data_IF_991010218746
#
_entry.id   IF_991010218746
#
_cell.length_a   1.000
_cell.length_b   1.000
_cell.length_c   1.000
_cell.angle_alpha   90.00
_cell.angle_beta   90.00
_cell.angle_gamma   90.00
#
_symmetry.space_group_name_H-M   'P 1'
#
loop_
_entity.id
_entity.type
_entity.pdbx_description
1 polymer ?
#
# COMPACT_ATOMS: atom_id res chain seq x y z
N UNK A 1 -51.18 -4.57 -38.99
CA UNK A 1 -50.68 -4.92 -37.30
C UNK A 1 -49.75 -4.71 -37.01
N UNK A 2 -49.39 -3.58 -36.33
CA UNK A 2 -48.08 -3.18 -35.12
C UNK A 2 -46.56 -3.57 -34.89
N UNK A 3 -46.14 -2.09 -35.31
CA UNK A 3 -44.30 -2.69 -35.01
C UNK A 3 -43.94 -2.69 -33.20
N UNK A 4 -42.63 -2.74 -32.88
CA UNK A 4 -41.20 -2.74 -33.77
C UNK A 4 -40.72 -3.56 -32.67
N UNK A 5 -38.97 -3.18 -33.46
CA UNK A 5 -37.64 -4.23 -32.75
C UNK A 5 -37.44 -5.04 -32.06
N UNK A 6 -36.50 -5.89 -32.49
CA UNK A 6 -35.10 -6.37 -32.01
C UNK A 6 -34.05 -6.52 -33.16
N UNK A 7 -33.20 -5.46 -33.63
CA UNK A 7 -31.67 -5.36 -33.48
C UNK A 7 -30.76 -6.19 -34.12
N UNK A 8 -30.78 -6.20 -35.22
CA UNK A 8 -28.86 -6.21 -35.70
C UNK A 8 -28.60 -5.26 -35.37
N UNK A 9 -27.21 -5.56 -34.39
CA UNK A 9 -25.90 -4.95 -34.59
C UNK A 9 -24.58 -6.02 -34.44
N UNK A 10 -23.94 -6.22 -35.78
CA UNK A 10 -22.57 -6.44 -35.96
C UNK A 10 -21.83 -5.35 -35.36
N UNK A 11 -20.74 -4.66 -34.04
CA UNK A 11 -19.94 -4.09 -34.15
C UNK A 11 -18.87 -4.59 -33.13
N UNK A 12 -17.52 -5.04 -33.32
CA UNK A 12 -16.31 -4.81 -33.15
C UNK A 12 -16.06 -3.58 -31.74
N UNK A 13 -15.97 -4.28 -30.95
CA UNK A 13 -15.30 -2.79 -29.86
C UNK A 13 -14.01 -3.70 -29.27
N UNK A 14 -13.00 -3.27 -30.89
CA UNK A 14 -11.78 -2.79 -30.25
C UNK A 14 -11.00 -2.04 -28.93
N UNK A 15 -10.62 -2.77 -28.23
CA UNK A 15 -9.92 -2.24 -27.30
C UNK A 15 -10.52 -0.81 -26.22
N UNK A 16 -11.09 -1.25 -24.99
CA UNK A 16 -10.78 -0.48 -24.01
C UNK A 16 -9.51 -0.07 -23.31
N UNK A 17 -8.84 0.99 -24.23
CA UNK A 17 -7.88 2.12 -23.45
C UNK A 17 -8.52 2.90 -23.00
N UNK A 18 -9.16 3.25 -21.34
CA UNK A 18 -8.91 4.18 -20.78
C UNK A 18 -8.82 3.67 -19.47
N UNK A 19 -7.22 3.56 -19.14
CA UNK A 19 -6.95 4.52 -17.42
C UNK A 19 -7.05 5.80 -17.40
N UNK A 20 -8.08 5.90 -16.17
CA UNK A 20 -8.12 6.97 -15.48
C UNK A 20 -7.28 7.41 -14.68
N UNK A 21 -5.80 7.28 -15.20
CA UNK A 21 -4.96 8.21 -14.40
C UNK A 21 -5.08 8.13 -12.95
N UNK A 22 -4.32 6.84 -11.99
CA UNK A 22 -4.01 7.49 -10.46
C UNK A 22 -2.64 7.65 -10.39
N UNK A 23 -2.54 8.95 -10.30
CA UNK A 23 -1.39 9.73 -10.13
C UNK A 23 -0.13 8.80 -9.67
N UNK A 24 0.93 8.47 -10.27
CA UNK A 24 2.10 8.25 -10.14
C UNK A 24 3.42 9.10 -9.21
N UNK A 25 2.46 9.47 -8.07
CA UNK A 25 3.66 10.51 -7.51
C UNK A 25 4.40 9.89 -6.45
N UNK A 26 5.69 9.02 -7.43
CA UNK A 26 6.87 8.17 -7.33
C UNK A 26 7.49 8.83 -8.19
N UNK A 27 8.25 10.14 -6.95
CA UNK A 27 9.35 10.49 -7.48
C UNK A 27 10.37 10.08 -5.74
N UNK A 28 11.26 9.53 -6.66
CA UNK A 28 13.06 9.54 -5.46
C UNK A 28 12.86 8.01 -4.63
N UNK A 29 13.79 7.17 -5.32
CA UNK A 29 15.18 6.55 -4.59
C UNK A 29 14.95 5.53 -3.75
N UNK A 30 15.11 4.39 -4.29
CA UNK A 30 15.42 2.94 -3.89
C UNK A 30 15.31 2.49 -2.30
N UNK A 31 13.92 2.72 -1.75
CA UNK A 31 13.33 2.53 -0.28
C UNK A 31 12.36 1.16 -0.86
N UNK A 32 12.55 0.52 0.55
CA UNK A 32 11.79 -0.75 0.11
C UNK A 32 11.00 -0.24 1.24
N UNK A 33 9.47 -0.45 0.70
CA UNK A 33 8.03 -0.12 1.01
C UNK A 33 7.57 -1.58 2.31
N UNK A 34 7.76 -1.59 3.52
CA UNK A 34 7.87 -2.52 4.48
C UNK A 34 6.49 -3.00 4.55
N UNK A 35 5.73 -2.37 4.50
CA UNK A 35 4.12 -2.76 4.64
C UNK A 35 3.94 -3.67 3.22
N UNK A 36 5.03 -3.82 2.50
CA UNK A 36 5.04 -5.23 0.94
C UNK A 36 5.67 -6.27 1.68
N UNK A 37 6.47 -6.37 2.76
CA UNK A 37 7.40 -7.47 3.24
C UNK A 37 6.40 -8.21 4.15
N UNK A 38 6.35 -9.62 4.03
CA UNK A 38 5.78 -10.71 4.62
C UNK A 38 6.54 -10.37 6.29
N UNK A 39 6.03 -10.98 7.25
CA UNK A 39 6.85 -11.48 8.74
C UNK A 39 8.53 -11.77 8.21
N UNK A 40 8.63 -12.97 7.47
CA UNK A 40 9.88 -13.62 6.87
C UNK A 40 10.89 -12.62 5.96
N UNK A 41 10.55 -11.92 5.39
CA UNK A 41 11.45 -10.95 4.45
C UNK A 41 11.77 -9.76 5.59
N UNK A 42 10.73 -9.31 6.50
CA UNK A 42 10.78 -8.33 7.32
C UNK A 42 12.17 -9.05 8.32
N UNK A 43 11.90 -10.23 8.77
CA UNK A 43 13.48 -10.62 9.91
C UNK A 43 14.89 -10.71 9.18
N UNK A 44 14.49 -11.42 7.55
CA UNK A 44 15.51 -11.49 6.70
C UNK A 44 16.26 -10.35 6.66
N UNK A 45 15.73 -9.03 6.33
CA UNK A 45 15.73 -7.79 5.91
C UNK A 45 16.59 -7.22 7.21
N UNK A 46 15.85 -7.39 8.65
CA UNK A 46 17.06 -6.90 9.65
C UNK A 46 17.93 -7.91 9.81
N UNK A 47 17.74 -9.02 9.53
CA UNK A 47 18.93 -10.19 9.84
C UNK A 47 20.34 -9.76 8.55
N UNK A 48 19.87 -9.49 7.21
CA UNK A 48 20.89 -8.78 6.52
C UNK A 48 21.75 -7.35 7.00
N UNK A 49 20.74 -6.57 7.47
CA UNK A 49 21.24 -5.48 8.75
C UNK A 49 22.33 -5.63 9.11
N UNK A 50 22.55 -6.98 9.83
CA UNK A 50 23.28 -7.38 11.28
C UNK A 50 22.02 -7.24 12.71
N UNK A 51 20.83 -6.74 12.52
CA UNK A 51 20.24 -6.61 13.50
C UNK A 51 19.30 -7.56 13.59
N UNK A 52 18.97 -8.18 15.06
CA UNK A 52 18.17 -9.01 15.40
C UNK A 52 16.74 -9.43 15.30
N UNK A 53 16.20 -10.77 14.99
CA UNK A 53 15.19 -10.50 13.80
C UNK A 53 13.83 -10.17 14.86
N UNK A 54 14.18 -9.99 16.11
CA UNK A 54 13.16 -9.52 17.17
C UNK A 54 12.77 -8.00 16.78
N UNK A 55 13.38 -7.48 16.29
CA UNK A 55 13.53 -5.76 15.94
C UNK A 55 12.48 -5.72 15.01
N UNK A 56 12.37 -6.70 13.54
CA UNK A 56 11.03 -7.02 12.06
C UNK A 56 9.87 -7.04 13.15
N UNK A 57 9.74 -7.81 14.36
CA UNK A 57 8.43 -8.10 15.31
C UNK A 57 7.71 -6.93 16.21
N UNK A 58 9.22 -5.94 16.44
CA UNK A 58 8.89 -4.81 17.04
C UNK A 58 8.23 -3.69 16.32
N UNK A 59 8.41 -3.54 14.77
CA UNK A 59 8.48 -2.59 13.43
C UNK A 59 7.29 -3.19 12.94
N UNK A 60 6.92 -4.45 13.18
CA UNK A 60 5.45 -5.13 12.62
C UNK A 60 4.39 -4.52 13.62
N UNK A 61 5.01 -4.88 14.89
CA UNK A 61 3.72 -4.48 15.73
C UNK A 61 3.70 -2.68 15.86
N UNK A 62 4.31 -2.04 15.37
CA UNK A 62 3.97 -0.59 15.45
C UNK A 62 3.21 -0.29 14.09
N UNK A 63 3.97 -0.79 13.05
CA UNK A 63 3.09 -0.70 11.63
C UNK A 63 1.27 -1.12 11.50
N UNK A 64 1.45 -2.91 12.41
CA UNK A 64 -0.27 -2.75 12.12
C UNK A 64 -0.77 -2.57 13.00
N UNK A 65 -0.08 -2.75 14.48
CA UNK A 65 -1.14 -2.27 15.88
C UNK A 65 -1.26 -0.99 16.17
N UNK A 66 -0.28 -0.14 15.69
CA UNK A 66 -0.60 1.24 15.61
C UNK A 66 -0.85 2.09 14.59
N UNK A 67 -0.60 1.80 13.86
CA UNK A 67 -0.67 2.28 12.39
C UNK A 67 0.11 3.14 12.45
N UNK A 68 1.66 3.12 12.73
CA UNK A 68 2.32 3.98 12.43
C UNK A 68 3.44 3.88 11.54
N UNK A 69 3.41 5.30 10.12
CA UNK A 69 4.31 4.80 9.40
C UNK A 69 5.76 5.43 9.47
N UNK A 70 5.60 6.21 10.43
CA UNK A 70 6.88 6.91 11.18
C UNK A 70 7.88 6.29 12.62
N UNK A 71 9.12 6.09 11.70
CA UNK A 71 9.91 5.39 12.32
C UNK A 71 10.11 6.19 13.65
N UNK A 72 10.44 7.27 13.47
CA UNK A 72 10.61 8.37 14.58
C UNK A 72 9.89 8.39 15.58
N UNK A 73 8.62 7.94 15.69
CA UNK A 73 7.94 7.46 16.54
C UNK A 73 7.50 6.18 17.37
N UNK A 74 8.57 5.17 16.73
CA UNK A 74 8.75 4.27 17.74
C UNK A 74 10.05 4.31 18.49
N UNK A 75 9.51 4.78 19.42
CA UNK A 75 10.35 4.91 20.96
C UNK A 75 11.24 3.42 21.40
N UNK A 76 10.77 2.46 20.93
CA UNK A 76 11.25 0.81 21.14
C UNK A 76 12.51 0.70 20.38
N UNK A 77 12.52 1.48 19.47
CA UNK A 77 13.46 1.27 18.46
C UNK A 77 14.95 2.29 18.92
N UNK A 78 16.04 1.67 19.02
CA UNK A 78 17.03 2.65 18.49
C UNK A 78 17.26 3.84 17.68
N UNK A 79 17.59 5.06 17.87
CA UNK A 79 17.94 5.96 16.81
C UNK A 79 19.01 5.48 15.75
N UNK A 80 19.92 4.98 15.51
CA UNK A 80 20.67 4.19 14.94
C UNK A 80 19.77 3.26 13.81
N UNK A 81 19.28 2.80 14.08
CA UNK A 81 18.22 1.70 13.75
C UNK A 81 17.51 2.41 12.93
N UNK A 82 16.49 3.60 13.77
CA UNK A 82 15.63 4.47 13.15
C UNK A 82 15.98 4.91 11.75
N UNK A 83 17.50 5.66 11.67
CA UNK A 83 18.01 6.58 10.84
C UNK A 83 18.60 5.31 9.55
N UNK A 84 19.09 4.13 9.52
CA UNK A 84 19.39 2.96 8.85
C UNK A 84 17.85 2.77 8.30
N UNK A 85 17.15 2.67 8.93
CA UNK A 85 15.36 2.48 8.29
C UNK A 85 14.72 3.11 7.33
N UNK A 86 14.74 4.77 7.95
CA UNK A 86 14.69 6.04 6.79
C UNK A 86 15.27 6.07 5.93
N UNK A 87 16.45 5.61 5.50
CA UNK A 87 17.30 5.36 4.85
C UNK A 87 17.56 4.62 3.62
N UNK A 88 16.87 2.95 3.95
CA UNK A 88 16.87 1.91 3.28
C UNK A 88 15.37 1.37 2.95
N UNK A 89 14.26 2.08 4.18
CA UNK A 89 12.75 1.50 3.47
C UNK A 89 11.98 2.70 4.19
N UNK A 90 10.80 2.25 3.75
CA UNK A 90 10.13 3.44 4.14
C UNK A 90 8.25 2.62 4.69
N UNK A 91 7.50 3.57 5.06
CA UNK A 91 6.13 2.94 5.20
C UNK A 91 5.03 3.67 4.50
N UNK A 92 4.59 3.10 3.23
CA UNK A 92 3.58 3.84 2.78
C UNK A 92 2.39 3.51 2.41
N UNK A 93 1.46 3.60 3.19
CA UNK A 93 -0.18 2.68 3.04
C UNK A 93 -0.56 3.22 1.36
N UNK A 94 -1.44 2.38 0.94
CA UNK A 94 -2.25 3.26 -0.50
C UNK A 94 -3.03 4.26 0.57
N UNK A 95 -3.24 5.17 -0.11
CA UNK A 95 -3.93 6.37 -0.36
C UNK A 95 -5.57 5.70 -0.82
N UNK A 96 -6.62 6.14 -0.21
CA UNK A 96 -8.29 5.43 -0.25
C UNK A 96 -8.22 6.52 -1.54
N UNK A 97 -8.32 5.81 -2.51
CA UNK A 97 -9.34 7.12 -3.69
C UNK A 97 -10.16 7.19 -3.25
N UNK A 98 -11.06 6.32 -3.33
CA UNK A 98 -12.96 6.49 -2.92
C UNK A 98 -13.31 6.31 -1.77
N UNK A 99 -14.58 7.13 -0.87
CA UNK A 99 -14.63 6.66 0.52
C UNK A 99 -16.08 7.20 -0.08
N UNK A 100 -17.08 5.97 -0.05
CA UNK A 100 -18.42 6.44 -0.27
C UNK A 100 -19.01 5.95 1.04
N UNK A 101 -19.53 6.61 1.77
CA UNK A 101 -20.57 6.45 3.00
C UNK A 101 -22.04 6.52 2.26
N UNK A 102 -22.60 5.64 3.01
CA UNK A 102 -24.17 5.39 2.75
C UNK A 102 -24.68 5.91 3.78
N UNK A 103 -25.93 5.95 3.86
CA UNK A 103 -26.95 6.59 4.53
C UNK A 103 -27.00 5.71 5.89
N UNK A 104 -26.79 4.04 5.48
CA UNK A 104 -27.11 3.42 6.43
C UNK A 104 -25.73 2.87 7.54
N UNK A 105 -24.94 3.30 7.32
CA UNK A 105 -23.23 3.69 7.44
C UNK A 105 -22.67 2.65 7.19
N UNK A 106 -23.08 2.11 5.85
CA UNK A 106 -21.76 1.06 5.25
C UNK A 106 -21.11 2.20 4.70
N UNK A 107 -19.80 2.23 4.74
CA UNK A 107 -18.25 2.72 4.28
C UNK A 107 -18.01 1.59 3.27
N UNK A 108 -18.09 2.21 1.90
CA UNK A 108 -16.91 1.69 0.61
C UNK A 108 -15.87 2.18 0.66
N UNK A 109 -14.85 1.23 0.87
CA UNK A 109 -13.55 1.55 0.12
C UNK A 109 -13.38 1.15 -1.13
#
# INVERSE_FOLDING_TARGET
MLEPITSEHTVSENNSLTTPSVNVEQPAAAKINLLDLNRQQMREFFAEMGEKPFRADQVMKWIYHYCCDDFEQMTDINKVLRGKLQRVAEIRAPEVAEEQRSADGTIKW
#
